data_IF_626915307261
#
_entry.id   IF_626915307261
#
_cell.length_a   1.000
_cell.length_b   1.000
_cell.length_c   1.000
_cell.angle_alpha   90.00
_cell.angle_beta   90.00
_cell.angle_gamma   90.00
#
_symmetry.space_group_name_H-M   'P 1'
#
loop_
_entity.id
_entity.type
_entity.pdbx_description
1 polymer ?
#
# COMPACT_ATOMS: atom_id res chain seq x y z
N UNK A 1 -0.02 -5.96 1.19
CA UNK A 1 0.89 -4.60 1.09
C UNK A 1 0.60 -4.48 -0.17
N UNK A 2 0.57 -5.37 -0.99
CA UNK A 2 0.71 -5.14 -2.60
C UNK A 2 0.58 -3.90 -3.79
N UNK A 3 -0.66 -3.34 -3.06
CA UNK A 3 -1.43 -2.14 -3.85
C UNK A 3 -0.66 -1.07 -3.07
N UNK A 4 -0.23 -0.87 -2.35
CA UNK A 4 0.81 0.23 -1.85
C UNK A 4 1.89 -0.37 -2.73
N UNK A 5 2.84 -0.99 -2.76
CA UNK A 5 3.75 -1.37 -3.39
C UNK A 5 3.38 -0.75 -5.22
N UNK A 6 2.41 -0.88 -5.75
CA UNK A 6 2.53 -1.05 -7.14
C UNK A 6 2.19 1.05 -7.28
N UNK A 7 2.04 1.70 -6.33
CA UNK A 7 1.87 2.96 -6.54
C UNK A 7 0.82 3.87 -6.37
N UNK A 8 -0.78 2.83 -6.15
CA UNK A 8 -2.12 3.16 -6.66
C UNK A 8 -2.40 3.65 -5.67
N UNK A 9 -3.09 4.82 -6.11
CA UNK A 9 -4.02 5.73 -4.80
C UNK A 9 -4.74 5.45 -3.93
N UNK A 10 -5.21 5.74 -2.79
CA UNK A 10 -6.69 5.36 -1.90
C UNK A 10 -7.59 4.98 -2.82
N UNK A 11 -8.22 5.74 -3.54
CA UNK A 11 -9.54 5.66 -4.35
C UNK A 11 -8.99 4.42 -5.39
N UNK A 12 -7.86 4.28 -5.85
CA UNK A 12 -7.35 3.08 -6.65
C UNK A 12 -8.27 1.40 -6.11
N UNK A 13 -7.26 2.00 -4.81
CA UNK A 13 -7.42 0.86 -3.93
C UNK A 13 -8.75 0.38 -3.56
N UNK A 14 -9.62 1.61 -2.98
CA UNK A 14 -11.09 1.08 -2.28
C UNK A 14 -11.73 0.83 -3.91
N UNK A 15 -11.70 1.26 -4.72
CA UNK A 15 -12.76 0.60 -6.45
C UNK A 15 -12.11 -0.43 -7.01
N UNK A 16 -10.77 -1.12 -6.58
CA UNK A 16 -10.43 -2.73 -6.72
C UNK A 16 -10.80 -3.22 -5.52
N UNK A 17 -11.26 -2.97 -3.99
CA UNK A 17 -11.43 -3.57 -2.67
C UNK A 17 -13.04 -3.39 -2.79
N UNK A 18 -13.85 -2.67 -3.45
CA UNK A 18 -15.18 -2.53 -3.17
C UNK A 18 -15.43 -1.99 -2.45
N UNK A 19 -14.69 -1.13 -1.37
CA UNK A 19 -14.25 -0.16 -0.31
C UNK A 19 -14.56 1.49 -0.39
N UNK A 20 -15.11 1.81 0.71
CA UNK A 20 -14.97 3.42 0.76
C UNK A 20 -13.33 3.33 0.73
N UNK A 21 -13.18 4.93 -0.29
CA UNK A 21 -11.56 5.35 0.39
C UNK A 21 -10.92 5.45 1.80
N UNK A 22 -12.48 6.45 2.64
CA UNK A 22 -12.35 6.52 3.73
C UNK A 22 -11.68 5.57 4.79
N UNK A 23 -12.37 3.75 4.26
CA UNK A 23 -11.75 2.64 5.19
C UNK A 23 -10.70 2.46 4.68
N UNK A 24 -10.01 2.44 3.59
CA UNK A 24 -8.54 2.22 2.88
C UNK A 24 -7.67 3.02 3.59
N UNK A 25 -8.19 4.60 4.07
CA UNK A 25 -7.43 5.64 4.45
C UNK A 25 -7.18 5.29 5.83
N UNK A 26 -7.97 4.82 6.82
CA UNK A 26 -7.70 4.16 7.97
C UNK A 26 -7.19 2.93 8.05
N UNK A 27 -6.73 2.03 6.75
CA UNK A 27 -6.40 0.97 7.04
C UNK A 27 -4.68 1.23 6.66
N UNK A 28 -4.88 2.04 5.71
CA UNK A 28 -2.93 2.34 5.28
C UNK A 28 -2.24 3.33 6.68
N UNK A 29 -3.33 4.46 7.57
CA UNK A 29 -2.89 4.83 8.66
C UNK A 29 -2.62 3.73 9.24
N UNK A 30 -3.28 3.23 10.20
CA UNK A 30 -2.96 1.55 10.74
C UNK A 30 -2.17 0.69 10.33
N UNK A 31 -1.75 0.26 9.21
CA UNK A 31 -0.42 -0.54 8.85
C UNK A 31 0.54 0.72 8.81
N UNK A 32 0.94 1.51 8.90
CA UNK A 32 1.85 2.67 8.77
C UNK A 32 2.14 2.78 10.50
N UNK A 33 1.06 3.04 10.81
CA UNK A 33 1.63 2.89 12.89
C UNK A 33 2.09 1.34 13.65
N UNK A 34 1.91 0.60 12.84
CA UNK A 34 2.10 -1.19 12.84
C UNK A 34 3.63 -1.49 12.53
N UNK A 35 3.88 -1.03 11.59
CA UNK A 35 5.37 -1.04 10.67
C UNK A 35 6.47 0.29 11.84
N UNK A 36 5.38 1.51 12.10
CA UNK A 36 6.31 2.64 12.64
C UNK A 36 7.01 3.06 11.38
N UNK A 37 6.17 3.35 10.44
CA UNK A 37 6.60 4.62 9.29
C UNK A 37 5.64 5.52 9.18
N UNK A 38 5.93 6.72 9.07
CA UNK A 38 4.99 8.23 8.95
C UNK A 38 4.45 8.07 7.40
N UNK A 39 5.02 7.59 6.28
CA UNK A 39 5.42 8.22 5.22
C UNK A 39 4.41 7.04 4.23
N UNK A 40 3.69 7.10 3.31
CA UNK A 40 2.97 6.14 2.21
C UNK A 40 4.68 5.51 1.15
N UNK A 41 5.25 6.34 1.16
CA UNK A 41 6.39 6.00 0.07
C UNK A 41 7.34 5.10 1.05
N UNK A 42 7.22 5.73 2.16
CA UNK A 42 8.00 4.02 2.89
C UNK A 42 7.30 2.95 3.13
N UNK A 43 6.40 2.58 3.43
CA UNK A 43 6.10 1.62 2.91
C UNK A 43 5.59 1.29 1.58
N UNK A 44 5.44 1.55 0.61
CA UNK A 44 5.45 1.38 -0.70
C UNK A 44 7.17 0.46 -0.89
N UNK A 45 8.05 1.24 -0.64
CA UNK A 45 9.27 1.06 -0.80
C UNK A 45 9.45 -0.61 -0.04
N UNK A 46 9.32 -0.74 1.83
CA UNK A 46 9.12 -1.84 2.19
C UNK A 46 8.17 -2.72 1.41
N UNK A 47 7.30 -2.31 0.82
CA UNK A 47 6.49 -3.54 0.46
C UNK A 47 6.96 -4.12 -0.93
N UNK A 48 7.51 -3.17 -1.62
CA UNK A 48 7.97 -3.46 -2.83
C UNK A 48 9.74 -4.66 -2.43
N UNK A 49 9.89 -4.70 -1.40
CA UNK A 49 11.26 -5.41 -0.69
C UNK A 49 10.67 -6.73 -0.23
N UNK A 50 9.29 -6.79 0.04
CA UNK A 50 8.91 -7.97 1.06
C UNK A 50 8.28 -8.96 -0.49
N UNK A 51 7.92 -8.28 -1.59
CA UNK A 51 7.81 -9.53 -2.64
C UNK A 51 8.94 -9.27 -3.91
N UNK A 52 10.00 -10.29 -3.46
CA UNK A 52 11.04 -10.62 -4.60
C UNK A 52 10.67 -11.04 -5.68
N UNK A 53 9.32 -11.34 -5.99
CA UNK A 53 8.53 -11.94 -7.48
C UNK A 53 8.25 -10.82 -8.34
N UNK A 54 8.25 -9.81 -7.83
CA UNK A 54 7.93 -8.72 -8.74
C UNK A 54 8.55 -7.68 -9.15
N UNK A 55 10.24 -8.52 -9.11
CA UNK A 55 11.20 -7.59 -9.75
C UNK A 55 12.07 -8.11 -11.28
N UNK A 56 10.93 -9.19 -11.53
CA UNK A 56 11.12 -9.59 -12.69
C UNK A 56 10.11 -9.16 -13.88
N UNK A 57 9.76 -7.86 -13.78
CA UNK A 57 8.87 -7.11 -14.96
C UNK A 57 9.78 -6.16 -15.81
N UNK A 58 10.67 -6.44 -16.57
CA UNK A 58 11.68 -5.14 -17.21
C UNK A 58 10.97 -4.90 -18.52
#
# INVERSE_FOLDING_TARGET
LDLLAEGLTNRQIADRMFLAEKTVKNYVSRLLAKLGMQRRTQAAVFASKLDPARRDGG
#
